data_IF_771720276771
#
_entry.id   IF_771720276771
#
_cell.length_a   1.000
_cell.length_b   1.000
_cell.length_c   1.000
_cell.angle_alpha   90.00
_cell.angle_beta   90.00
_cell.angle_gamma   90.00
#
_symmetry.space_group_name_H-M   'P 1'
#
loop_
_entity.id
_entity.type
_entity.pdbx_description
1 polymer ?
#
# COMPACT_ATOMS: atom_id res chain seq x y z
N UNK A 1 -8.09 -2.67 10.41
CA UNK A 1 -7.20 -3.68 9.80
C UNK A 1 -6.05 -3.63 10.74
N UNK A 2 -5.63 -4.62 11.25
CA UNK A 2 -4.58 -4.36 12.71
C UNK A 2 -2.86 -3.90 11.88
N UNK A 3 -2.37 -3.62 13.07
CA UNK A 3 -0.90 -2.65 12.80
C UNK A 3 -0.51 -4.20 11.96
N UNK A 4 -0.21 -5.81 12.13
CA UNK A 4 0.37 -6.41 11.62
C UNK A 4 -0.23 -6.81 10.03
N UNK A 5 -1.32 -6.60 9.25
CA UNK A 5 -2.50 -6.84 8.44
C UNK A 5 -1.46 -5.81 7.67
N UNK A 6 -1.36 -4.75 8.14
CA UNK A 6 -0.80 -3.17 7.42
C UNK A 6 0.39 -3.59 7.14
N UNK A 7 1.53 -3.85 8.18
CA UNK A 7 2.99 -4.35 7.82
C UNK A 7 2.74 -5.45 7.37
N UNK A 8 2.30 -6.02 6.84
CA UNK A 8 2.47 -7.60 5.74
C UNK A 8 2.23 -7.30 4.51
N UNK A 9 0.90 -5.99 4.41
CA UNK A 9 0.73 -5.14 3.01
C UNK A 9 2.38 -4.40 2.58
N UNK A 10 2.66 -3.81 3.46
CA UNK A 10 3.65 -3.03 3.16
C UNK A 10 5.08 -3.73 2.75
N UNK A 11 4.96 -4.65 3.52
CA UNK A 11 6.29 -5.82 3.43
C UNK A 11 6.20 -6.67 1.98
N UNK A 12 5.14 -6.22 1.31
CA UNK A 12 4.81 -6.81 0.01
C UNK A 12 5.20 -6.05 -0.92
N UNK A 13 4.53 -4.90 -1.08
CA UNK A 13 5.06 -4.26 -1.57
C UNK A 13 6.76 -4.00 -1.85
N UNK A 14 7.58 -3.84 -0.57
CA UNK A 14 8.57 -3.99 -0.85
C UNK A 14 9.39 -4.68 -1.63
N UNK A 15 8.83 -6.38 -1.50
CA UNK A 15 9.45 -7.28 -2.44
C UNK A 15 9.19 -6.70 -3.88
N UNK A 16 7.47 -6.40 -4.11
CA UNK A 16 8.13 -6.65 -5.77
C UNK A 16 8.39 -5.21 -6.14
N UNK A 17 8.92 -4.32 -5.72
CA UNK A 17 9.93 -3.26 -5.44
C UNK A 17 11.04 -3.44 -6.33
N UNK A 18 12.30 -4.33 -4.80
CA UNK A 18 13.25 -5.55 -4.98
C UNK A 18 13.22 -6.13 -6.30
N UNK A 19 12.14 -7.11 -6.50
CA UNK A 19 12.01 -7.66 -8.01
C UNK A 19 12.20 -6.99 -9.17
N UNK A 20 11.52 -5.75 -9.34
CA UNK A 20 11.27 -4.66 -10.42
C UNK A 20 12.63 -4.05 -10.69
N UNK A 21 13.72 -3.88 -9.83
CA UNK A 21 14.81 -3.80 -9.56
C UNK A 21 16.11 -4.19 -9.75
N UNK A 22 15.81 -5.85 -9.88
CA UNK A 22 16.79 -6.91 -10.07
C UNK A 22 16.59 -7.27 -11.60
N UNK A 23 15.04 -7.24 -11.92
CA UNK A 23 14.35 -7.65 -13.21
C UNK A 23 15.31 -7.12 -14.64
N UNK A 24 15.96 -7.93 -15.13
CA UNK A 24 16.31 -7.28 -16.30
C UNK A 24 15.93 -7.22 -17.50
N UNK A 25 14.45 -8.02 -17.62
CA UNK A 25 13.50 -8.35 -18.83
C UNK A 25 12.91 -7.03 -18.36
N UNK A 26 12.63 -6.49 -19.83
CA UNK A 26 12.32 -4.26 -19.45
C UNK A 26 10.66 -4.63 -19.53
N UNK A 27 10.15 -6.14 -20.19
CA UNK A 27 8.71 -5.70 -20.10
C UNK A 27 7.86 -6.65 -18.66
N UNK A 28 8.77 -7.84 -18.13
CA UNK A 28 8.48 -8.27 -16.39
C UNK A 28 8.53 -6.66 -15.38
N UNK A 29 9.92 -6.10 -16.02
CA UNK A 29 10.13 -4.92 -14.94
C UNK A 29 8.96 -3.66 -15.03
N UNK A 30 8.06 -3.64 -15.94
CA UNK A 30 6.87 -2.72 -16.27
C UNK A 30 6.07 -3.45 -15.76
N UNK A 31 5.77 -4.57 -15.70
CA UNK A 31 4.23 -5.76 -15.08
C UNK A 31 4.35 -5.70 -13.36
N UNK A 32 5.90 -5.32 -12.60
CA UNK A 32 6.50 -5.47 -11.40
C UNK A 32 5.92 -4.16 -10.95
N UNK A 33 6.25 -3.50 -11.78
CA UNK A 33 5.58 -1.82 -11.29
C UNK A 33 4.67 -1.45 -11.35
N UNK A 34 3.53 -2.21 -12.42
CA UNK A 34 1.83 -1.73 -12.16
C UNK A 34 1.49 -2.64 -11.36
N UNK A 35 1.98 -3.85 -10.96
CA UNK A 35 1.58 -4.60 -9.65
C UNK A 35 2.08 -3.58 -8.72
N UNK A 36 3.11 -3.01 -8.48
CA UNK A 36 3.31 -2.06 -7.14
C UNK A 36 2.67 -1.07 -7.25
N UNK A 37 1.74 -0.32 -8.18
CA UNK A 37 1.01 0.73 -8.35
C UNK A 37 -0.10 0.37 -7.10
N UNK A 38 -0.61 -1.12 -7.96
CA UNK A 38 -2.04 -0.97 -7.43
C UNK A 38 -1.83 -1.52 -5.95
N UNK A 39 -1.06 -2.06 -5.46
CA UNK A 39 -0.46 -2.34 -4.12
C UNK A 39 -0.51 -1.31 -3.12
N UNK A 40 0.14 -0.45 -3.82
CA UNK A 40 0.58 1.29 -2.74
C UNK A 40 -1.05 2.02 -3.19
N UNK A 41 -1.64 1.91 -3.70
CA UNK A 41 -3.36 2.04 -4.19
C UNK A 41 -3.88 1.59 -3.09
N UNK A 42 -4.06 0.64 -2.54
CA UNK A 42 -4.80 -0.56 -2.03
C UNK A 42 -4.23 0.12 -0.58
N UNK A 43 -3.34 0.43 -0.58
CA UNK A 43 -2.37 0.69 1.09
C UNK A 43 -2.97 2.38 1.09
N UNK A 44 -2.70 3.28 0.00
CA UNK A 44 -3.50 4.55 0.23
C UNK A 44 -4.63 4.25 0.50
N UNK A 45 -5.97 3.38 -0.09
CA UNK A 45 -7.03 3.77 0.40
C UNK A 45 -7.98 3.45 1.69
N UNK A 46 -6.66 2.71 2.24
CA UNK A 46 -6.83 1.61 3.79
C UNK A 46 -6.52 3.19 4.40
N UNK A 47 -5.52 3.91 4.18
CA UNK A 47 -5.08 5.41 5.03
C UNK A 47 -6.00 6.12 5.01
N UNK A 48 -6.57 6.13 3.76
CA UNK A 48 -8.03 7.42 3.08
C UNK A 48 -9.22 6.83 4.28
N UNK A 49 -9.48 5.41 4.57
CA UNK A 49 -10.23 4.84 5.25
C UNK A 49 -10.36 5.17 6.60
N UNK A 50 -9.10 4.97 7.19
CA UNK A 50 -8.68 5.31 8.81
C UNK A 50 -9.03 6.68 9.25
N UNK A 51 -8.43 7.35 7.72
CA UNK A 51 -8.27 9.15 8.19
C UNK A 51 -9.71 9.34 8.33
N UNK A 52 -11.01 8.94 7.27
CA UNK A 52 -11.95 9.65 7.56
C UNK A 52 -13.02 8.29 8.70
N UNK A 53 -12.61 7.51 9.13
CA UNK A 53 -13.30 7.17 10.49
C UNK A 53 -12.97 7.84 11.66
N UNK A 54 -12.79 9.47 11.81
CA UNK A 54 -12.80 9.63 13.06
C UNK A 54 -13.27 11.38 12.59
N UNK A 55 -14.86 11.28 12.73
CA UNK A 55 -15.42 12.54 12.90
C UNK A 55 -16.42 11.95 14.87
N UNK A 56 -15.59 13.07 15.16
CA UNK A 56 -16.44 13.91 16.05
C UNK A 56 -15.51 13.01 17.48
N UNK A 57 -14.55 14.67 17.83
CA UNK A 57 -14.80 14.76 19.26
C UNK A 57 -14.36 15.85 19.43
N UNK A 58 -15.34 16.76 18.99
CA UNK A 58 -15.77 18.27 18.92
C UNK A 58 -17.11 17.96 19.38
N UNK A 59 -17.97 17.98 20.08
CA UNK A 59 -18.95 18.37 21.20
C UNK A 59 -19.66 18.05 21.98
N UNK A 60 -18.88 18.26 23.32
CA UNK A 60 -19.80 17.48 24.74
C UNK A 60 -19.33 19.18 25.15
N UNK A 61 -20.40 19.71 25.73
CA UNK A 61 -20.57 21.12 25.89
C UNK A 61 -20.15 21.12 27.60
#
# INVERSE_FOLDING_TARGET
MTDSEWKERWHEVERFRVMARKTTDPVAAALLLDIVSDLEADLNELVDVEAQALPGLGAAA
#
